data_IF_697460378684
#
_entry.id   IF_697460378684
#
_cell.length_a   1.000
_cell.length_b   1.000
_cell.length_c   1.000
_cell.angle_alpha   90.00
_cell.angle_beta   90.00
_cell.angle_gamma   90.00
#
_symmetry.space_group_name_H-M   'P 1'
#
loop_
_entity.id
_entity.type
_entity.pdbx_description
1 polymer ?
#
# COMPACT_ATOMS: atom_id res chain seq x y z
N UNK A 1 -46.68 10.39 -0.91
CA UNK A 1 -45.71 10.56 -1.59
C UNK A 1 -44.41 10.16 -0.49
N UNK A 2 -43.63 9.00 -0.89
CA UNK A 2 -42.46 9.03 -0.11
C UNK A 2 -41.52 9.58 -1.12
N UNK A 3 -40.63 9.65 -0.49
CA UNK A 3 -39.70 10.41 -0.87
C UNK A 3 -38.12 9.57 -1.13
N UNK A 4 -38.14 8.41 -2.23
CA UNK A 4 -37.16 7.65 -1.98
C UNK A 4 -35.63 8.34 -2.15
N UNK A 5 -34.94 8.17 -1.07
CA UNK A 5 -33.68 8.55 -0.46
C UNK A 5 -32.51 7.90 -1.65
N UNK A 6 -32.81 8.40 -2.59
CA UNK A 6 -31.43 8.38 -3.28
C UNK A 6 -30.25 8.10 -2.75
N UNK A 7 -29.75 6.62 -2.04
CA UNK A 7 -28.32 6.55 -1.48
C UNK A 7 -27.40 6.86 -2.41
N UNK A 8 -26.78 8.07 -2.20
CA UNK A 8 -25.84 8.68 -3.19
C UNK A 8 -24.19 7.87 -2.77
N UNK A 9 -24.34 6.93 -3.11
CA UNK A 9 -23.02 6.03 -3.08
C UNK A 9 -21.74 6.91 -3.42
N UNK A 10 -21.12 7.43 -2.73
CA UNK A 10 -19.69 8.30 -2.74
C UNK A 10 -19.04 7.16 -3.27
N UNK A 11 -18.66 7.41 -4.64
CA UNK A 11 -17.50 6.43 -5.39
C UNK A 11 -16.34 6.54 -4.19
N UNK A 12 -15.43 4.87 -3.80
CA UNK A 12 -14.74 4.70 -3.24
C UNK A 12 -13.54 5.71 -3.37
N UNK A 13 -12.89 6.92 -2.66
CA UNK A 13 -12.03 7.50 -2.75
C UNK A 13 -10.52 6.29 -3.10
N UNK A 14 -9.70 7.21 -3.73
CA UNK A 14 -8.39 6.20 -3.73
C UNK A 14 -7.94 6.53 -2.71
N UNK A 15 -7.59 5.82 -1.50
CA UNK A 15 -6.43 5.73 -0.53
C UNK A 15 -4.96 6.25 -1.18
N UNK A 16 -4.72 6.99 0.04
CA UNK A 16 -3.43 7.71 -0.37
C UNK A 16 -2.71 7.20 0.72
N UNK A 17 -1.43 7.14 0.51
CA UNK A 17 -0.55 6.62 1.25
C UNK A 17 0.16 7.57 2.61
N UNK A 18 -0.26 7.07 3.63
CA UNK A 18 0.93 8.20 4.51
C UNK A 18 1.91 7.40 5.55
N UNK A 19 2.30 6.75 4.63
CA UNK A 19 3.27 6.04 6.11
C UNK A 19 3.09 4.86 6.69
N UNK A 20 1.97 4.74 6.84
CA UNK A 20 1.33 3.63 7.39
C UNK A 20 0.91 2.81 6.26
N UNK A 21 1.88 1.62 6.40
CA UNK A 21 1.46 0.27 5.21
C UNK A 21 0.52 -0.87 5.36
N UNK A 22 0.64 -0.91 6.43
CA UNK A 22 -0.48 -1.71 7.15
C UNK A 22 -1.60 -1.62 6.63
N UNK A 23 -2.30 -0.36 7.36
CA UNK A 23 -3.28 0.33 7.03
C UNK A 23 -3.78 0.52 5.52
N UNK A 24 -2.69 1.05 4.73
CA UNK A 24 -2.77 1.46 3.33
C UNK A 24 -2.82 0.17 2.31
N UNK A 25 -2.23 -0.29 2.61
CA UNK A 25 -2.28 -1.89 1.75
C UNK A 25 -3.29 -2.82 2.28
N UNK A 26 -4.25 -2.79 3.50
CA UNK A 26 -5.66 -2.95 3.57
C UNK A 26 -6.81 -2.24 2.50
N UNK A 27 -7.04 -1.02 2.83
CA UNK A 27 -7.62 0.10 1.83
C UNK A 27 -7.72 -0.29 0.46
N UNK A 28 -6.43 -0.52 0.08
CA UNK A 28 -5.94 -0.56 -1.47
C UNK A 28 -6.40 -1.53 -1.88
N UNK A 29 -5.97 -2.71 -1.17
CA UNK A 29 -6.54 -4.06 -1.62
C UNK A 29 -7.82 -3.99 -1.73
N UNK A 30 -8.76 -3.73 -0.65
CA UNK A 30 -9.99 -3.88 -0.82
C UNK A 30 -10.60 -2.96 -1.86
N UNK A 31 -9.93 -1.88 -2.04
CA UNK A 31 -10.22 -0.88 -3.38
C UNK A 31 -10.06 -2.08 -5.01
N UNK A 32 -9.06 -2.14 -4.65
CA UNK A 32 -8.84 -2.93 -6.28
C UNK A 32 -9.45 -4.27 -6.22
N UNK A 33 -9.77 -5.50 -4.79
CA UNK A 33 -11.48 -6.36 -5.12
C UNK A 33 -12.30 -5.67 -5.17
N UNK A 34 -12.65 -4.42 -4.88
CA UNK A 34 -14.74 -4.15 -5.69
C UNK A 34 -13.92 -4.12 -6.98
N UNK A 35 -12.68 -3.47 -8.09
CA UNK A 35 -12.92 -3.55 -9.18
C UNK A 35 -12.76 -4.14 -9.54
N UNK A 36 -12.07 -5.98 -9.20
CA UNK A 36 -11.87 -6.82 -10.18
C UNK A 36 -10.75 -6.72 -10.48
N UNK A 37 -9.89 -5.85 -9.40
CA UNK A 37 -8.27 -5.80 -9.99
C UNK A 37 -6.80 -6.65 -9.84
N UNK A 38 -7.83 -7.03 -8.44
CA UNK A 38 -6.36 -7.53 -7.42
C UNK A 38 -5.47 -8.81 -8.41
N UNK A 39 -6.22 -9.11 -9.02
CA UNK A 39 -5.55 -10.77 -9.54
C UNK A 39 -4.37 -10.22 -10.18
N UNK A 40 -4.41 -9.04 -10.64
CA UNK A 40 -3.36 -8.23 -11.52
C UNK A 40 -2.14 -8.07 -10.43
N UNK A 41 -2.24 -7.94 -9.53
CA UNK A 41 -1.39 -7.32 -8.17
C UNK A 41 -0.50 -8.46 -7.69
N UNK A 42 -1.84 -9.37 -7.49
CA UNK A 42 -1.25 -10.82 -6.53
C UNK A 42 -0.43 -11.63 -7.94
N UNK A 43 -1.18 -11.71 -8.88
CA UNK A 43 -0.43 -12.94 -9.91
C UNK A 43 0.28 -12.25 -11.31
N UNK A 44 0.37 -11.18 -11.34
CA UNK A 44 0.70 -10.83 -12.13
C UNK A 44 0.15 -10.63 -14.22
N UNK A 45 0.66 -10.26 -14.98
CA UNK A 45 0.33 -10.34 -16.19
C UNK A 45 0.93 -11.73 -16.50
N UNK A 46 0.17 -12.83 -17.08
CA UNK A 46 1.33 -14.01 -17.13
C UNK A 46 2.22 -13.74 -18.28
N UNK A 47 3.10 -13.74 -18.04
CA UNK A 47 4.06 -13.55 -19.12
C UNK A 47 4.02 -15.00 -20.20
N UNK A 48 4.37 -14.76 -21.35
CA UNK A 48 3.99 -15.76 -22.31
C UNK A 48 5.15 -16.93 -22.50
N UNK A 49 5.06 -17.77 -21.76
CA UNK A 49 6.38 -19.17 -22.22
C UNK A 49 7.09 -18.74 -23.75
N UNK A 50 8.60 -18.47 -24.02
CA UNK A 50 9.33 -18.59 -24.85
C UNK A 50 9.23 -19.62 -26.00
N UNK A 51 8.35 -19.24 -27.28
CA UNK A 51 8.20 -20.55 -27.97
C UNK A 51 7.45 -20.92 -28.06
N UNK A 52 6.45 -20.74 -27.27
CA UNK A 52 4.40 -21.46 -27.45
C UNK A 52 4.02 -19.99 -28.40
N UNK A 53 3.64 -20.80 -29.61
CA UNK A 53 2.24 -19.55 -30.43
C UNK A 53 0.92 -19.45 -29.58
N UNK A 54 0.48 -18.09 -29.23
CA UNK A 54 -0.05 -17.67 -28.42
C UNK A 54 -1.49 -18.13 -29.20
N UNK A 55 -2.88 -18.52 -28.73
CA UNK A 55 -3.98 -18.54 -30.09
C UNK A 55 -4.70 -16.85 -29.41
N UNK A 56 -5.51 -16.51 -30.15
CA UNK A 56 -6.06 -15.16 -30.57
C UNK A 56 -6.60 -15.26 -29.65
N UNK A 57 -7.50 -16.06 -28.81
CA UNK A 57 -8.26 -15.93 -27.62
C UNK A 57 -6.85 -15.14 -26.32
N UNK A 58 -5.69 -16.45 -26.58
CA UNK A 58 -4.83 -16.09 -25.43
C UNK A 58 -4.25 -14.54 -25.43
N UNK A 59 -4.05 -14.30 -26.96
CA UNK A 59 -3.91 -12.78 -27.07
C UNK A 59 -4.30 -11.26 -26.61
N UNK A 60 -5.70 -11.56 -27.10
CA UNK A 60 -6.65 -11.18 -26.29
C UNK A 60 -6.89 -10.91 -25.41
N UNK A 61 -6.86 -11.86 -24.29
CA UNK A 61 -6.59 -12.21 -22.80
C UNK A 61 -5.80 -11.34 -22.29
N UNK A 62 -4.77 -11.23 -22.59
CA UNK A 62 -3.69 -11.12 -22.61
C UNK A 62 -3.40 -9.29 -22.64
N UNK A 63 -4.25 -9.00 -23.94
CA UNK A 63 -3.86 -7.08 -24.31
C UNK A 63 -5.12 -6.63 -22.87
N UNK A 64 -6.39 -7.73 -22.46
CA UNK A 64 -7.09 -6.69 -21.62
C UNK A 64 -6.81 -6.51 -20.41
N UNK A 65 -5.79 -7.78 -20.06
CA UNK A 65 -4.93 -7.75 -18.64
C UNK A 65 -4.41 -6.49 -18.71
N UNK A 66 -3.29 -6.14 -19.70
CA UNK A 66 -2.20 -4.75 -19.70
C UNK A 66 -3.21 -3.75 -20.01
N UNK A 67 -4.45 -3.67 -20.21
CA UNK A 67 -5.12 -2.38 -19.96
C UNK A 67 -5.70 -2.22 -18.85
N UNK A 68 -6.07 -3.27 -18.01
CA UNK A 68 -6.42 -3.19 -16.90
C UNK A 68 -5.22 -2.79 -15.88
N UNK A 69 -3.93 -3.62 -15.88
CA UNK A 69 -3.18 -3.06 -15.45
C UNK A 69 -2.41 -1.67 -15.78
N UNK A 70 -2.35 -0.59 -16.71
CA UNK A 70 -2.50 0.47 -17.02
C UNK A 70 -3.47 1.09 -15.88
N UNK A 71 -4.79 1.25 -15.96
CA UNK A 71 -5.92 1.18 -14.92
C UNK A 71 -5.10 0.95 -13.11
N UNK A 72 -4.79 -0.20 -12.71
CA UNK A 72 -4.09 -0.12 -11.26
C UNK A 72 -3.06 0.77 -11.10
N UNK A 73 -1.79 0.38 -12.18
CA UNK A 73 -0.80 1.75 -11.91
C UNK A 73 -1.09 3.14 -11.90
N UNK A 74 -2.45 3.49 -12.59
CA UNK A 74 -3.14 4.81 -12.28
C UNK A 74 -3.75 4.74 -11.24
N UNK A 75 -4.09 4.20 -10.50
CA UNK A 75 -4.32 4.05 -8.86
C UNK A 75 -3.62 3.90 -7.97
N UNK A 76 -2.39 3.43 -8.41
CA UNK A 76 -0.81 2.98 -7.61
C UNK A 76 -0.38 4.47 -7.17
N UNK A 77 -0.34 5.15 -8.22
CA UNK A 77 0.63 6.35 -8.68
C UNK A 77 -0.42 7.48 -8.19
N UNK A 78 -1.73 7.63 -8.21
CA UNK A 78 -2.33 8.61 -7.49
C UNK A 78 -2.37 8.44 -5.89
N UNK A 79 -2.07 6.82 -5.00
CA UNK A 79 -2.08 6.54 -3.95
C UNK A 79 -0.74 7.11 -3.30
N UNK A 80 0.45 7.32 -4.10
CA UNK A 80 1.84 7.78 -3.63
C UNK A 80 2.00 8.78 -4.14
N UNK A 81 2.98 9.59 -3.20
CA UNK A 81 3.53 11.17 -3.79
C UNK A 81 4.77 10.71 -4.43
N UNK A 82 4.89 11.97 -5.40
CA UNK A 82 6.22 11.88 -6.37
C UNK A 82 7.16 11.49 -5.47
N UNK A 83 7.61 11.83 -4.43
CA UNK A 83 8.90 11.33 -3.45
C UNK A 83 9.02 9.76 -3.34
N UNK A 84 7.96 9.20 -3.14
CA UNK A 84 7.51 7.94 -3.02
C UNK A 84 8.28 6.80 -4.52
N UNK A 85 7.10 7.60 -5.36
CA UNK A 85 6.92 7.22 -6.93
C UNK A 85 8.47 7.43 -7.16
N UNK A 86 9.67 8.19 -7.32
CA UNK A 86 11.13 8.57 -7.66
C UNK A 86 11.44 7.05 -7.28
N UNK A 87 11.46 6.66 -5.93
CA UNK A 87 11.91 5.44 -5.30
C UNK A 87 12.09 4.10 -5.73
N UNK A 88 10.87 3.84 -5.83
CA UNK A 88 10.37 2.55 -6.93
C UNK A 88 11.18 2.39 -8.24
N UNK A 89 11.96 1.84 -8.21
CA UNK A 89 13.13 1.46 -9.72
C UNK A 89 12.29 0.69 -11.00
N UNK A 90 11.64 -0.58 -10.55
CA UNK A 90 10.72 -0.91 -11.64
C UNK A 90 9.52 -0.77 -11.22
N UNK A 91 8.73 -0.36 -12.33
CA UNK A 91 6.97 0.44 -12.75
C UNK A 91 6.62 -0.69 -13.88
N UNK A 92 7.25 -1.78 -14.15
CA UNK A 92 6.44 -2.05 -15.57
C UNK A 92 5.39 -2.38 -15.40
N UNK A 93 4.48 -3.11 -14.23
CA UNK A 93 3.72 -3.85 -14.00
C UNK A 93 2.97 -3.09 -12.51
N UNK A 94 1.72 -3.34 -12.25
CA UNK A 94 1.15 -2.37 -11.18
C UNK A 94 1.86 -3.55 -9.98
N UNK A 95 1.81 -4.92 -10.04
CA UNK A 95 2.71 -5.70 -9.22
C UNK A 95 3.76 -4.87 -8.49
N UNK A 96 4.72 -4.88 -9.81
CA UNK A 96 6.32 -4.50 -8.93
C UNK A 96 6.17 -3.07 -8.65
N UNK A 97 5.22 -2.18 -8.88
CA UNK A 97 5.00 -1.08 -7.59
C UNK A 97 4.76 -1.94 -6.62
N UNK A 98 3.53 -2.67 -6.09
CA UNK A 98 3.21 -3.02 -5.02
C UNK A 98 4.10 -3.52 -4.37
N UNK A 99 4.85 -4.50 -4.95
CA UNK A 99 5.44 -5.21 -3.84
C UNK A 99 7.07 -3.99 -3.68
N UNK A 100 7.09 -3.46 -4.53
CA UNK A 100 8.30 -2.58 -4.29
C UNK A 100 8.14 -1.66 -3.10
N UNK A 101 6.59 -1.17 -2.72
CA UNK A 101 5.96 -0.88 -1.78
C UNK A 101 5.57 -1.54 -0.76
N UNK A 102 5.64 -2.38 -0.69
CA UNK A 102 5.47 -3.85 0.21
C UNK A 102 6.82 -4.07 0.62
N UNK A 103 7.53 -4.10 0.40
CA UNK A 103 9.27 -4.27 0.27
C UNK A 103 9.90 -2.82 1.48
N UNK A 104 9.42 -1.74 0.97
CA UNK A 104 10.43 -0.42 1.40
C UNK A 104 9.22 -0.36 3.07
N UNK A 105 7.72 -0.61 2.53
CA UNK A 105 7.41 0.41 3.91
C UNK A 105 6.87 -1.01 4.92
N UNK A 106 6.48 -2.38 4.40
CA UNK A 106 6.08 -3.18 5.35
C UNK A 106 6.42 -3.39 6.81
N UNK A 107 8.05 -3.80 6.55
CA UNK A 107 9.09 -4.08 7.85
C UNK A 107 8.71 -2.64 8.74
N UNK A 108 9.12 -1.25 7.86
CA UNK A 108 9.58 -0.07 8.52
C UNK A 108 8.91 0.47 9.55
N UNK A 109 7.10 0.12 9.30
CA UNK A 109 6.33 -0.09 10.25
C UNK A 109 5.95 -0.16 11.36
N UNK A 110 6.45 -1.52 11.37
CA UNK A 110 6.90 -2.63 12.47
C UNK A 110 7.55 -2.34 13.39
N UNK A 111 9.08 -1.68 12.77
CA UNK A 111 10.09 -1.81 13.59
C UNK A 111 9.65 -0.09 14.27
N UNK A 112 9.11 0.87 13.23
CA UNK A 112 8.95 2.03 14.19
C UNK A 112 8.01 2.00 15.56
N UNK A 113 6.80 1.33 14.87
CA UNK A 113 6.23 0.78 16.53
C UNK A 113 6.78 -0.20 17.32
N UNK A 114 7.55 -1.11 17.26
CA UNK A 114 8.17 -1.61 18.29
C UNK A 114 9.11 -0.60 19.22
N UNK A 115 9.79 0.36 18.12
CA UNK A 115 10.65 1.46 19.05
C UNK A 115 10.11 2.41 19.70
N UNK A 116 8.84 2.98 19.17
CA UNK A 116 7.90 3.99 20.07
C UNK A 116 7.00 3.08 21.03
N UNK A 117 7.42 1.93 21.25
CA UNK A 117 6.70 1.23 22.52
C UNK A 117 7.88 0.95 23.68
N UNK A 118 9.07 1.10 22.84
CA UNK A 118 10.13 1.07 24.21
C UNK A 118 10.16 2.34 24.27
N UNK A 119 10.19 2.97 23.78
CA UNK A 119 10.95 4.35 24.43
C UNK A 119 9.36 5.03 25.10
N UNK A 120 8.19 4.70 25.23
CA UNK A 120 6.93 4.57 26.14
C UNK A 120 7.19 4.21 27.45
N UNK A 121 7.84 3.05 27.25
CA UNK A 121 7.81 2.25 28.50
C UNK A 121 9.17 2.42 29.23
N UNK A 122 10.14 2.72 28.51
CA UNK A 122 11.28 3.71 29.09
C UNK A 122 10.77 4.81 30.28
N UNK A 123 10.19 6.23 29.30
CA UNK A 123 9.35 7.07 29.87
C UNK A 123 8.74 6.61 31.40
N UNK A 124 7.46 5.28 31.01
CA UNK A 124 6.65 5.21 32.06
C UNK A 124 7.44 4.57 33.76
N UNK A 125 8.80 4.11 33.05
CA UNK A 125 9.50 3.48 34.42
C UNK A 125 10.22 4.52 34.92
N UNK A 126 10.56 5.30 33.85
CA UNK A 126 11.61 6.58 34.41
C UNK A 126 11.33 7.46 35.41
N UNK A 127 11.65 7.47 36.71
CA UNK A 127 11.84 7.89 38.09
C UNK A 127 12.96 8.35 38.32
N UNK A 128 12.95 9.37 39.23
CA UNK A 128 14.36 9.70 39.98
C UNK A 128 14.66 9.08 40.93
N UNK A 129 16.21 9.22 40.64
CA UNK A 129 16.88 7.98 41.59
C UNK A 129 16.49 8.63 43.58
N UNK A 130 16.87 7.39 44.38
CA UNK A 130 16.87 7.70 45.97
C UNK A 130 18.06 8.63 45.96
N UNK A 131 18.39 10.07 46.42
CA UNK A 131 19.00 10.98 46.37
C UNK A 131 19.59 11.87 45.11
N UNK A 132 18.56 11.63 44.08
CA UNK A 132 19.10 12.44 42.83
C UNK A 132 18.60 13.98 43.11
N UNK A 133 18.84 15.00 42.65
CA UNK A 133 18.51 16.51 42.65
C UNK A 133 17.63 16.39 41.37
N UNK A 134 16.43 17.24 41.29
CA UNK A 134 15.75 17.58 40.43
C UNK A 134 16.49 18.20 39.12
N UNK A 135 17.61 19.10 39.58
CA UNK A 135 18.20 19.53 38.23
C UNK A 135 19.35 18.08 37.73
N UNK A 136 19.73 17.34 38.69
CA UNK A 136 20.48 16.33 38.01
C UNK A 136 19.64 15.24 36.97
N UNK A 137 18.17 15.30 37.03
CA UNK A 137 16.98 14.40 36.55
C UNK A 137 16.42 14.85 35.33
N UNK A 138 16.91 16.55 35.47
CA UNK A 138 16.56 16.78 34.12
C UNK A 138 17.63 17.37 32.93
N UNK A 139 18.95 17.04 33.64
CA UNK A 139 19.90 17.35 32.53
C UNK A 139 20.02 16.35 32.18
#
# INVERSE_FOLDING_TARGET
MAAETESKFVQPAIPKFNGHYDHWSMLMENFLRSKEYWSLVNDGIPAAAEGVVLTEAQQKSIADQKLKDLKVKNYLFQAIDRNIMETILNRDTAKHIWDSMKQKYQGFTRVKRALLQALRKDFEVLQMKEGESVNEYFA
#
